data_IF_564985417628
#
_entry.id   IF_564985417628
#
_cell.length_a   1.000
_cell.length_b   1.000
_cell.length_c   1.000
_cell.angle_alpha   90.00
_cell.angle_beta   90.00
_cell.angle_gamma   90.00
#
_symmetry.space_group_name_H-M   'P 1'
#
loop_
_entity.id
_entity.type
_entity.pdbx_description
1 polymer ?
#
# COMPACT_ATOMS: atom_id res chain seq x y z
N UNK A 1 57.72 -35.58 35.26
CA UNK A 1 56.57 -35.97 34.09
C UNK A 1 55.64 -34.94 34.30
N UNK A 2 55.70 -33.67 35.44
CA UNK A 2 53.51 -32.94 35.62
C UNK A 2 54.06 -31.93 35.23
N UNK A 3 54.59 -31.23 34.59
CA UNK A 3 55.05 -29.86 33.99
C UNK A 3 54.45 -29.44 32.46
N UNK A 4 54.50 -30.46 31.82
CA UNK A 4 53.81 -30.18 30.15
C UNK A 4 52.18 -30.21 30.49
N UNK A 5 51.77 -30.56 31.23
CA UNK A 5 50.07 -30.81 31.08
C UNK A 5 49.49 -29.23 31.34
N UNK A 6 50.27 -29.26 32.94
CA UNK A 6 49.89 -27.92 33.28
C UNK A 6 50.32 -26.68 32.56
N UNK A 7 51.08 -26.27 31.49
CA UNK A 7 51.38 -25.48 30.88
C UNK A 7 50.90 -25.60 29.88
N UNK A 8 50.86 -26.63 28.81
CA UNK A 8 49.41 -26.40 27.85
C UNK A 8 48.14 -26.20 28.34
N UNK A 9 47.78 -26.54 29.70
CA UNK A 9 46.19 -25.99 30.05
C UNK A 9 46.45 -24.17 30.24
N UNK A 10 47.53 -23.60 30.69
CA UNK A 10 48.26 -22.65 30.79
C UNK A 10 47.64 -21.52 29.53
N UNK A 11 48.45 -22.35 28.46
CA UNK A 11 48.57 -21.66 27.38
C UNK A 11 47.09 -22.02 26.61
N UNK A 12 46.67 -22.67 26.73
CA UNK A 12 44.92 -23.15 25.76
C UNK A 12 44.26 -22.05 26.74
N UNK A 13 44.36 -21.77 28.25
CA UNK A 13 43.32 -20.22 28.67
C UNK A 13 43.94 -19.07 28.31
N UNK A 14 45.33 -19.24 27.88
CA UNK A 14 45.92 -17.58 27.80
C UNK A 14 45.53 -17.77 26.29
N UNK A 15 45.18 -18.47 24.68
CA UNK A 15 45.11 -18.75 23.59
C UNK A 15 43.45 -18.30 23.78
N UNK A 16 42.53 -19.01 24.84
CA UNK A 16 41.41 -19.12 24.89
C UNK A 16 40.57 -17.34 24.98
N UNK A 17 41.37 -16.59 26.30
CA UNK A 17 41.06 -15.27 26.30
C UNK A 17 41.57 -14.22 25.46
N UNK A 18 42.55 -14.63 24.63
CA UNK A 18 43.19 -13.95 23.32
C UNK A 18 42.10 -13.81 22.37
N UNK A 19 41.77 -15.07 21.90
CA UNK A 19 40.51 -15.32 20.62
C UNK A 19 39.67 -14.35 21.38
N UNK A 20 38.95 -14.48 22.52
CA UNK A 20 37.92 -14.00 22.78
C UNK A 20 38.26 -12.30 23.24
N UNK A 21 39.41 -12.01 22.83
CA UNK A 21 39.57 -10.16 22.80
C UNK A 21 39.52 -9.98 21.34
N UNK A 22 40.39 -10.43 20.58
CA UNK A 22 40.43 -10.80 19.57
C UNK A 22 38.96 -10.49 18.44
N UNK A 23 38.23 -10.99 19.56
CA UNK A 23 36.39 -11.38 19.00
C UNK A 23 36.34 -9.65 18.72
N UNK A 24 36.77 -9.23 20.07
CA UNK A 24 35.97 -7.89 20.70
C UNK A 24 36.67 -6.84 20.09
N UNK A 25 38.27 -7.19 20.08
CA UNK A 25 38.75 -5.91 19.52
C UNK A 25 39.47 -5.53 17.62
N UNK A 26 37.93 -6.65 17.29
CA UNK A 26 37.91 -6.18 15.96
C UNK A 26 36.83 -4.86 15.65
N UNK A 27 35.98 -4.23 16.57
CA UNK A 27 35.27 -3.09 16.22
C UNK A 27 36.16 -2.11 17.23
N UNK A 28 36.23 -0.89 16.55
CA UNK A 28 37.20 0.49 17.42
C UNK A 28 36.48 1.00 18.29
N UNK A 29 36.37 0.19 19.31
CA UNK A 29 35.45 0.45 20.67
C UNK A 29 36.13 1.66 21.34
N UNK A 30 37.41 2.22 20.92
CA UNK A 30 37.88 3.51 21.59
C UNK A 30 37.21 4.89 21.24
N UNK A 31 37.18 5.05 19.58
CA UNK A 31 36.50 5.90 19.46
C UNK A 31 34.93 5.87 19.05
N UNK A 32 34.72 4.92 20.09
CA UNK A 32 33.69 5.27 19.87
C UNK A 32 32.84 5.03 21.72
N UNK A 33 34.14 4.79 22.84
CA UNK A 33 33.40 5.25 23.82
C UNK A 33 34.50 6.67 24.21
N UNK A 34 34.87 7.11 23.39
CA UNK A 34 35.48 8.72 23.95
C UNK A 34 34.44 9.70 23.14
N UNK A 35 33.34 9.09 22.41
CA UNK A 35 32.42 10.08 21.62
C UNK A 35 30.56 9.67 21.49
N UNK A 36 30.52 8.32 22.29
CA UNK A 36 29.22 8.14 22.74
C UNK A 36 28.96 8.81 23.97
N UNK A 37 30.00 9.77 25.00
CA UNK A 37 29.09 9.72 26.25
C UNK A 37 28.77 11.24 25.90
N UNK A 38 28.78 12.03 24.58
CA UNK A 38 28.61 13.25 24.40
C UNK A 38 27.94 13.24 23.06
N UNK A 39 27.07 12.20 22.82
CA UNK A 39 25.65 12.33 21.58
C UNK A 39 24.76 12.33 22.30
N UNK A 40 23.50 13.07 22.56
CA UNK A 40 22.38 12.91 23.57
C UNK A 40 21.33 12.15 22.26
N UNK A 41 20.05 11.50 22.53
CA UNK A 41 19.18 11.13 22.19
C UNK A 41 18.80 12.52 20.58
N UNK A 42 18.62 13.49 21.42
CA UNK A 42 18.23 15.02 21.12
C UNK A 42 19.44 15.06 19.54
N UNK A 43 20.78 15.26 20.42
CA UNK A 43 21.79 15.12 18.52
C UNK A 43 21.86 14.70 17.54
N UNK A 44 21.19 12.92 18.10
CA UNK A 44 21.46 12.23 17.07
C UNK A 44 20.11 11.96 16.41
N UNK A 45 18.97 12.16 16.81
CA UNK A 45 17.93 12.92 15.90
C UNK A 45 18.08 14.55 14.79
N UNK A 46 18.42 15.41 15.95
CA UNK A 46 19.12 16.77 14.93
C UNK A 46 19.81 16.41 13.55
N UNK A 47 20.80 15.03 13.73
CA UNK A 47 22.08 14.76 12.79
C UNK A 47 21.16 14.15 11.79
N UNK A 48 20.21 13.09 12.13
CA UNK A 48 19.82 12.41 11.35
C UNK A 48 17.92 13.37 10.83
N UNK A 49 17.42 14.41 11.30
CA UNK A 49 17.30 15.36 10.43
C UNK A 49 18.10 16.14 9.24
N UNK A 50 19.05 16.63 9.71
CA UNK A 50 20.05 17.45 8.70
C UNK A 50 20.30 16.07 7.56
N UNK A 51 19.88 15.01 7.81
CA UNK A 51 20.17 14.47 6.62
C UNK A 51 19.69 13.15 6.02
N UNK A 52 18.70 13.28 4.69
CA UNK A 52 17.60 12.60 4.27
C UNK A 52 18.04 11.14 4.80
N UNK A 53 19.42 10.67 4.48
CA UNK A 53 19.42 9.05 4.09
C UNK A 53 20.11 8.71 5.58
N UNK A 54 20.39 9.58 6.89
CA UNK A 54 20.72 9.41 8.16
C UNK A 54 19.24 9.29 8.98
N UNK A 55 18.41 9.80 8.37
CA UNK A 55 17.28 9.31 8.58
C UNK A 55 16.02 8.45 8.66
N UNK A 56 16.54 8.04 7.26
CA UNK A 56 15.46 6.92 7.09
C UNK A 56 16.20 6.01 7.89
N UNK A 57 17.46 5.59 8.13
CA UNK A 57 18.63 4.58 8.28
C UNK A 57 18.30 4.48 9.90
N UNK A 58 17.94 6.06 10.36
CA UNK A 58 17.44 6.33 11.77
C UNK A 58 16.20 6.05 12.51
N UNK A 59 15.41 6.35 11.53
CA UNK A 59 14.02 5.69 11.66
C UNK A 59 13.84 4.05 11.68
N UNK A 60 14.01 3.35 10.71
CA UNK A 60 14.64 1.83 10.31
C UNK A 60 14.70 1.64 11.60
N UNK A 61 16.35 1.90 12.43
CA UNK A 61 16.82 1.50 13.47
C UNK A 61 15.61 2.09 14.80
N UNK A 62 15.24 2.36 14.91
CA UNK A 62 14.11 2.96 15.96
C UNK A 62 13.52 1.80 16.22
N UNK A 63 12.55 1.71 14.73
CA UNK A 63 11.65 0.47 14.71
C UNK A 63 12.49 -0.87 15.39
N UNK A 64 13.54 -1.08 15.16
CA UNK A 64 13.78 -2.70 16.04
C UNK A 64 13.91 -2.09 17.46
N UNK A 65 14.32 -1.02 18.25
CA UNK A 65 14.08 -0.87 19.57
C UNK A 65 12.61 -1.18 20.39
N UNK A 66 11.87 -1.36 19.20
CA UNK A 66 10.71 -1.69 19.67
C UNK A 66 9.71 -2.81 20.68
N UNK A 67 9.62 -2.42 21.97
CA UNK A 67 8.82 -3.66 22.32
C UNK A 67 7.59 -4.11 21.20
N UNK A 68 7.12 -5.47 21.82
CA UNK A 68 6.14 -6.52 21.10
C UNK A 68 5.04 -5.62 21.33
N UNK A 69 4.53 -4.92 22.02
CA UNK A 69 3.10 -3.68 21.66
C UNK A 69 3.40 -2.50 20.75
N UNK A 70 4.04 -1.84 21.03
CA UNK A 70 4.66 -0.79 19.98
C UNK A 70 5.03 -1.54 18.35
N UNK A 71 5.01 -2.38 18.19
CA UNK A 71 5.05 -3.36 17.13
C UNK A 71 3.81 -3.41 16.40
N UNK A 72 2.92 -4.19 17.72
CA UNK A 72 1.68 -4.68 16.94
C UNK A 72 1.22 -3.14 16.60
N UNK A 73 1.05 -1.97 17.58
CA UNK A 73 -0.12 -1.09 17.42
C UNK A 73 0.45 -0.46 16.13
N UNK A 74 1.74 -0.45 15.78
CA UNK A 74 2.18 0.28 14.30
C UNK A 74 1.71 -0.51 13.23
N UNK A 75 1.80 -2.01 13.57
CA UNK A 75 0.79 -2.93 12.45
C UNK A 75 -0.36 -2.63 12.07
N UNK A 76 -1.00 -2.78 13.33
CA UNK A 76 -2.62 -2.18 13.37
C UNK A 76 -2.95 -0.89 12.25
N UNK A 77 -2.16 0.09 12.67
CA UNK A 77 -2.34 1.38 12.12
C UNK A 77 -2.19 1.20 10.25
N UNK A 78 -1.00 0.35 10.31
CA UNK A 78 -0.40 0.49 8.97
C UNK A 78 -1.62 -0.54 8.11
N UNK A 79 -2.11 -1.53 9.20
CA UNK A 79 -3.18 -2.16 8.23
C UNK A 79 -4.25 -1.71 8.07
N UNK A 80 -5.12 -0.99 8.77
CA UNK A 80 -6.27 0.03 8.63
C UNK A 80 -6.16 1.08 7.85
N UNK A 81 -5.03 1.99 7.86
CA UNK A 81 -4.62 2.70 6.08
C UNK A 81 -4.91 1.45 4.92
N UNK A 82 -4.24 0.56 4.84
CA UNK A 82 -4.02 -0.06 4.15
C UNK A 82 -5.79 -1.01 3.35
N UNK A 83 -6.49 -1.08 4.51
CA UNK A 83 -7.92 -1.17 4.40
C UNK A 83 -8.66 0.15 4.10
N UNK A 84 -8.33 0.95 4.58
CA UNK A 84 -9.18 2.37 3.90
C UNK A 84 -8.80 2.41 2.53
N UNK A 85 -7.87 2.15 2.34
CA UNK A 85 -7.03 2.43 0.57
C UNK A 85 -7.98 1.35 -0.07
N UNK A 86 -7.86 0.21 0.03
CA UNK A 86 -8.30 -0.56 -0.31
C UNK A 86 -10.19 -1.02 -0.28
N UNK A 87 -10.32 -0.26 0.55
CA UNK A 87 -11.78 0.38 0.25
C UNK A 87 -12.34 1.52 -0.33
N UNK A 88 -11.71 2.28 -0.38
CA UNK A 88 -11.76 3.43 -1.12
C UNK A 88 -12.10 3.22 -2.34
N UNK A 89 -10.20 2.58 -3.34
CA UNK A 89 -9.99 1.70 -4.73
C UNK A 89 -11.68 1.50 -5.15
N UNK A 90 -12.07 0.06 -3.95
CA UNK A 90 -12.89 -0.87 -4.48
C UNK A 90 -14.50 0.03 -4.63
N UNK A 91 -14.59 0.91 -3.91
CA UNK A 91 -15.97 1.35 -4.09
C UNK A 91 -15.53 2.81 -5.63
N UNK A 92 -14.82 3.04 -5.67
CA UNK A 92 -14.13 4.47 -6.99
C UNK A 92 -14.38 2.47 -8.27
N UNK A 93 -14.09 1.79 -8.15
CA UNK A 93 -14.38 0.86 -9.31
C UNK A 93 -16.07 0.49 -9.33
N UNK A 94 -16.58 -0.06 -8.29
CA UNK A 94 -17.83 -0.46 -8.14
C UNK A 94 -18.61 0.95 -8.70
N UNK A 95 -18.04 2.35 -8.62
CA UNK A 95 -18.86 3.48 -8.52
C UNK A 95 -19.00 3.38 -10.29
N UNK A 96 -17.70 3.61 -11.04
CA UNK A 96 -17.38 3.78 -12.41
C UNK A 96 -18.36 2.28 -12.85
N UNK A 97 -18.30 1.27 -12.74
CA UNK A 97 -19.13 -0.28 -13.15
C UNK A 97 -20.65 0.02 -13.37
N UNK A 98 -21.14 1.00 -12.39
CA UNK A 98 -22.28 1.51 -12.18
C UNK A 98 -22.74 2.15 -13.09
N UNK A 99 -22.10 3.31 -13.33
CA UNK A 99 -21.81 4.50 -14.01
C UNK A 99 -22.20 4.07 -15.11
N UNK A 100 -21.15 3.42 -15.75
CA UNK A 100 -20.68 2.62 -17.05
C UNK A 100 -22.01 2.11 -17.81
N UNK A 101 -22.61 0.58 -16.54
CA UNK A 101 -24.10 -0.13 -17.17
C UNK A 101 -24.94 0.67 -17.28
N UNK A 102 -25.44 1.67 -16.38
CA UNK A 102 -26.42 2.77 -16.21
C UNK A 102 -26.31 3.56 -17.51
N UNK A 103 -25.46 3.83 -17.57
CA UNK A 103 -24.83 4.87 -18.93
C UNK A 103 -25.47 3.73 -20.31
N UNK A 104 -24.77 2.73 -20.71
CA UNK A 104 -25.17 1.81 -21.75
C UNK A 104 -26.76 1.50 -21.40
N UNK A 105 -27.31 1.26 -20.65
CA UNK A 105 -28.92 0.72 -20.37
C UNK A 105 -29.76 2.09 -20.84
N UNK A 106 -29.65 3.29 -20.16
CA UNK A 106 -30.01 4.56 -20.97
C UNK A 106 -29.94 5.16 -22.29
N UNK A 107 -28.49 4.82 -22.71
CA UNK A 107 -28.25 4.95 -24.00
C UNK A 107 -29.07 4.09 -25.03
N UNK A 108 -29.17 2.96 -24.72
CA UNK A 108 -29.80 1.71 -25.18
C UNK A 108 -31.51 1.99 -25.09
N UNK A 109 -32.10 2.16 -24.60
CA UNK A 109 -33.24 3.29 -24.53
C UNK A 109 -33.30 4.26 -25.44
N UNK A 110 -32.81 5.67 -25.18
CA UNK A 110 -32.76 6.38 -25.78
C UNK A 110 -32.54 6.13 -27.23
N UNK A 111 -31.47 5.73 -27.61
CA UNK A 111 -31.44 5.38 -29.06
C UNK A 111 -32.37 4.68 -29.59
N UNK A 112 -32.92 3.79 -29.07
CA UNK A 112 -34.62 3.43 -29.83
C UNK A 112 -35.49 4.12 -29.64
N UNK A 113 -35.56 5.18 -28.77
CA UNK A 113 -36.64 6.23 -28.68
C UNK A 113 -36.17 7.14 -30.39
N UNK A 114 -34.98 7.49 -30.37
CA UNK A 114 -34.69 8.30 -31.41
C UNK A 114 -34.73 7.67 -32.54
N UNK A 115 -34.79 6.43 -32.65
CA UNK A 115 -34.73 5.85 -34.16
C UNK A 115 -36.07 5.60 -34.34
N UNK A 116 -37.03 5.63 -33.61
CA UNK A 116 -38.62 5.30 -33.66
C UNK A 116 -39.01 6.74 -33.88
N UNK A 117 -38.30 8.34 -33.24
CA UNK A 117 -39.16 8.94 -33.66
C UNK A 117 -38.28 10.07 -35.20
N UNK A 118 -37.19 9.15 -35.50
CA UNK A 118 -36.67 9.61 -36.78
C UNK A 118 -37.81 8.65 -37.70
N UNK A 119 -38.08 7.50 -37.43
CA UNK A 119 -39.10 6.33 -38.30
C UNK A 119 -40.26 7.25 -38.72
N UNK A 120 -41.16 7.24 -37.43
CA UNK A 120 -42.38 8.25 -37.43
C UNK A 120 -42.25 9.79 -38.19
N UNK A 121 -41.50 10.37 -37.96
CA UNK A 121 -41.11 11.46 -39.11
C UNK A 121 -40.79 10.68 -40.20
N UNK A 122 -40.50 10.20 -40.87
CA UNK A 122 -40.67 9.74 -42.24
C UNK A 122 -41.76 8.94 -42.45
N UNK A 123 -42.88 8.96 -42.03
CA UNK A 123 -44.19 8.34 -42.16
C UNK A 123 -43.98 6.25 -42.20
N UNK A 124 -42.88 5.74 -41.88
CA UNK A 124 -42.63 4.22 -41.74
C UNK A 124 -43.88 3.92 -40.69
N UNK A 125 -44.24 2.24 -41.22
CA UNK A 125 -45.52 2.10 -40.75
C UNK A 125 -45.41 1.42 -39.38
N UNK A 126 -46.12 1.50 -38.25
CA UNK A 126 -45.89 1.52 -36.61
C UNK A 126 -45.63 -0.03 -36.43
N UNK A 127 -46.21 -0.45 -37.47
CA UNK A 127 -46.01 -2.44 -37.09
C UNK A 127 -44.29 -2.56 -37.02
N UNK A 128 -43.85 -2.01 -38.41
CA UNK A 128 -42.41 -1.91 -38.52
C UNK A 128 -41.16 -1.69 -37.33
N UNK A 129 -41.97 -0.26 -37.36
CA UNK A 129 -41.03 0.50 -35.79
C UNK A 129 -41.21 -0.64 -34.59
N UNK A 130 -41.87 -1.07 -34.64
CA UNK A 130 -41.99 -2.38 -33.08
C UNK A 130 -41.23 -2.93 -33.42
N UNK A 131 -40.89 -3.80 -34.67
CA UNK A 131 -40.50 -4.96 -35.33
C UNK A 131 -38.72 -4.70 -35.04
N UNK A 132 -38.27 -3.34 -35.55
CA UNK A 132 -37.10 -2.65 -35.49
C UNK A 132 -36.36 -2.54 -34.43
N UNK A 133 -36.79 -1.39 -33.46
CA UNK A 133 -37.26 -1.14 -32.19
C UNK A 133 -36.88 -1.97 -31.03
N UNK A 134 -38.26 -2.86 -31.21
CA UNK A 134 -38.66 -3.46 -29.95
C UNK A 134 -39.42 -2.75 -28.97
N UNK A 135 -40.10 -1.64 -29.31
CA UNK A 135 -40.66 -0.95 -28.31
C UNK A 135 -42.00 -1.55 -28.46
N UNK A 136 -43.59 -1.42 -27.28
CA UNK A 136 -44.50 -1.26 -27.61
C UNK A 136 -44.94 -0.71 -28.63
N UNK A 137 -46.71 -1.02 -29.06
CA UNK A 137 -47.01 -0.22 -30.08
C UNK A 137 -48.07 0.86 -29.17
N UNK A 138 -47.87 1.08 -27.64
CA UNK A 138 -47.83 1.86 -26.89
C UNK A 138 -47.32 2.81 -26.51
N UNK A 139 -46.16 2.46 -26.41
CA UNK A 139 -44.69 3.51 -26.18
C UNK A 139 -44.82 4.36 -27.72
N UNK A 140 -44.89 3.90 -28.76
CA UNK A 140 -44.34 4.49 -29.96
C UNK A 140 -45.60 5.34 -30.24
N UNK A 141 -47.43 4.99 -29.73
CA UNK A 141 -47.94 5.90 -30.06
C UNK A 141 -47.86 6.85 -28.97
N UNK A 142 -47.41 6.83 -28.04
CA UNK A 142 -47.28 7.76 -26.96
C UNK A 142 -46.18 9.04 -27.56
N UNK A 143 -45.24 8.44 -27.99
CA UNK A 143 -43.78 9.27 -28.74
C UNK A 143 -44.96 10.18 -29.81
N UNK A 144 -45.48 9.44 -30.69
CA UNK A 144 -46.35 10.04 -31.58
C UNK A 144 -46.91 11.44 -31.10
N UNK A 145 -47.76 11.40 -29.74
CA UNK A 145 -48.16 12.16 -29.51
C UNK A 145 -47.71 12.99 -29.02
N UNK A 146 -46.54 12.92 -29.14
CA UNK A 146 -45.38 14.33 -27.97
C UNK A 146 -44.43 14.18 -29.59
N UNK A 147 -44.67 14.26 -30.43
CA UNK A 147 -44.16 14.36 -31.50
C UNK A 147 -44.14 16.39 -32.19
#
# INVERSE_FOLDING_TARGET
>A
MKSTKLERSRMRRKVSRTVSKSSEEGRPSSLRQQYAEETTEEDLKEIAEKAPIIKLAYDELDKFCWNEKDLVAYEERIMDLRKEEAILEYRLDLAEEKGIQKGIEKGKIEGKIEVAKAMLANNVDINIIVECTGLSISEIKELSENL
#
